data_IF_798959593997
#
_entry.id   IF_798959593997
#
_cell.length_a   1.000
_cell.length_b   1.000
_cell.length_c   1.000
_cell.angle_alpha   90.00
_cell.angle_beta   90.00
_cell.angle_gamma   90.00
#
_symmetry.space_group_name_H-M   'P 1'
#
loop_
_entity.id
_entity.type
_entity.pdbx_description
1 polymer ?
#
# COMPACT_ATOMS: atom_id res chain seq x y z
N UNK A 1 -15.52 -25.57 -2.93
CA UNK A 1 -14.95 -23.92 -3.54
C UNK A 1 -14.11 -24.49 -4.61
N UNK A 2 -13.86 -23.78 -5.24
CA UNK A 2 -12.50 -24.25 -6.89
C UNK A 2 -11.79 -23.27 -6.33
N UNK A 3 -10.10 -24.17 -5.95
CA UNK A 3 -8.56 -23.09 -5.89
C UNK A 3 -8.79 -22.35 -7.47
N UNK A 4 -8.52 -20.95 -7.19
CA UNK A 4 -7.92 -20.31 -8.08
C UNK A 4 -6.39 -20.42 -8.08
N UNK A 5 -5.48 -20.17 -9.22
CA UNK A 5 -4.25 -20.19 -9.58
C UNK A 5 -3.78 -18.74 -9.17
N UNK A 6 -2.62 -18.78 -8.72
CA UNK A 6 -1.98 -17.14 -8.72
C UNK A 6 -2.42 -16.04 -10.19
N UNK A 7 -2.20 -16.55 -11.05
CA UNK A 7 -2.71 -15.53 -12.03
C UNK A 7 -3.92 -15.18 -12.51
N UNK A 8 -5.06 -15.81 -11.96
CA UNK A 8 -6.49 -15.88 -11.58
C UNK A 8 -6.65 -14.90 -10.55
N UNK A 9 -5.60 -14.99 -9.28
CA UNK A 9 -6.01 -14.29 -8.04
C UNK A 9 -4.91 -12.96 -8.61
N UNK A 10 -5.06 -12.66 -10.14
CA UNK A 10 -4.11 -11.20 -10.23
C UNK A 10 -2.41 -10.95 -10.39
N UNK A 11 -1.61 -12.24 -9.11
CA UNK A 11 -0.27 -12.25 -9.50
C UNK A 11 0.20 -12.36 -10.80
N UNK A 12 1.56 -11.75 -11.08
CA UNK A 12 2.14 -11.51 -12.18
C UNK A 12 3.03 -12.89 -11.66
N UNK A 13 3.89 -14.04 -12.66
CA UNK A 13 4.76 -15.06 -12.14
C UNK A 13 6.13 -14.53 -11.44
N UNK A 14 6.40 -13.48 -11.80
CA UNK A 14 7.42 -12.52 -10.92
C UNK A 14 7.14 -11.82 -9.52
N UNK A 15 6.03 -11.99 -9.25
CA UNK A 15 5.76 -11.74 -7.87
C UNK A 15 5.04 -13.24 -7.45
N UNK A 16 4.53 -14.34 -7.86
CA UNK A 16 4.88 -15.46 -7.03
C UNK A 16 6.23 -16.01 -6.94
N UNK A 17 6.68 -15.45 -7.84
CA UNK A 17 8.78 -16.17 -7.82
C UNK A 17 8.82 -15.29 -6.34
N UNK A 18 9.13 -14.05 -6.00
CA UNK A 18 9.05 -13.42 -5.34
C UNK A 18 8.59 -13.82 -3.86
N UNK A 19 7.44 -14.21 -3.41
CA UNK A 19 6.55 -14.76 -2.71
C UNK A 19 7.08 -15.95 -2.50
N UNK A 20 7.69 -16.76 -3.53
CA UNK A 20 8.28 -18.03 -2.45
C UNK A 20 9.48 -17.96 -2.27
N UNK A 21 10.43 -16.91 -2.67
CA UNK A 21 11.82 -16.35 -2.58
C UNK A 21 11.61 -15.37 -0.82
N UNK A 22 10.43 -15.26 -0.98
CA UNK A 22 10.59 -14.17 0.58
C UNK A 22 9.96 -15.28 1.96
N UNK A 23 8.83 -16.53 1.48
CA UNK A 23 8.64 -17.36 2.03
C UNK A 23 9.36 -18.80 2.21
N UNK A 24 10.78 -18.96 1.46
CA UNK A 24 11.69 -19.68 1.46
C UNK A 24 11.48 -21.30 1.08
N UNK A 25 9.71 -20.84 0.53
CA UNK A 25 9.10 -21.97 -0.11
C UNK A 25 7.65 -21.87 -0.74
N UNK A 26 7.19 -23.04 -0.93
CA UNK A 26 5.82 -22.45 -2.16
C UNK A 26 4.78 -22.15 -1.03
N UNK A 27 4.19 -20.79 -1.29
CA UNK A 27 3.06 -20.43 -0.48
C UNK A 27 1.80 -21.05 -0.73
N UNK A 28 1.11 -21.87 0.31
CA UNK A 28 -0.25 -22.50 0.50
C UNK A 28 -1.46 -21.42 -0.18
N UNK A 29 -2.36 -21.50 -0.81
CA UNK A 29 -3.83 -21.24 -0.98
C UNK A 29 -3.94 -19.92 -0.53
N UNK A 30 -3.84 -19.91 1.36
CA UNK A 30 -4.03 -18.83 1.78
C UNK A 30 -2.91 -17.73 1.70
N UNK A 31 -2.09 -18.22 2.05
CA UNK A 31 -0.87 -17.36 2.07
C UNK A 31 -0.73 -16.09 0.68
N UNK A 32 -0.74 -17.37 -0.77
CA UNK A 32 -0.99 -16.64 -1.95
C UNK A 32 -2.15 -15.75 -1.99
N UNK A 33 -3.42 -16.12 -1.70
CA UNK A 33 -3.87 -14.85 -1.08
C UNK A 33 -3.90 -13.66 -0.89
N UNK A 34 -3.37 -14.12 0.27
CA UNK A 34 -2.98 -12.59 0.74
C UNK A 34 -1.67 -11.76 0.27
N UNK A 35 -0.74 -12.46 -0.25
CA UNK A 35 0.10 -11.78 -1.70
C UNK A 35 -0.79 -11.22 -2.23
N UNK A 36 -1.72 -11.33 -3.19
CA UNK A 36 -2.43 -10.93 -4.62
C UNK A 36 -3.31 -9.82 -3.68
N UNK A 37 -3.69 -9.85 -2.83
CA UNK A 37 -4.43 -8.47 -1.98
C UNK A 37 -3.23 -7.43 -2.14
N UNK A 38 -2.27 -7.96 -0.98
CA UNK A 38 -1.61 -6.93 -0.13
C UNK A 38 0.01 -6.34 -1.43
N UNK A 39 -0.19 -6.87 -2.85
CA UNK A 39 0.60 -6.46 -3.61
C UNK A 39 -0.50 -6.26 -4.68
N UNK A 40 -1.88 -6.02 -4.71
CA UNK A 40 -2.55 -4.99 -5.86
C UNK A 40 -2.09 -4.21 -5.58
N UNK A 41 -2.47 -3.08 -6.49
CA UNK A 41 -2.57 -1.70 -6.76
C UNK A 41 -2.67 -0.50 -5.64
N UNK A 42 -3.97 -1.50 -6.04
CA UNK A 42 -4.84 -0.79 -4.57
C UNK A 42 -3.95 -0.63 -3.11
N UNK A 43 -3.53 -1.61 -3.03
CA UNK A 43 -3.09 -1.19 -1.36
C UNK A 43 -1.45 -1.17 -1.57
N UNK A 44 -0.95 -1.63 -2.68
CA UNK A 44 0.78 -1.60 -3.20
C UNK A 44 1.25 -0.32 -3.59
N UNK A 45 0.25 0.28 -4.32
CA UNK A 45 0.52 1.66 -5.00
C UNK A 45 1.50 1.76 -5.99
N UNK A 46 1.42 0.33 -6.62
CA UNK A 46 3.36 -0.18 -7.13
C UNK A 46 3.53 0.97 -8.30
N UNK A 47 2.63 1.38 -9.11
CA UNK A 47 2.98 2.46 -10.22
C UNK A 47 3.01 3.94 -9.85
N UNK A 48 1.78 4.19 -8.88
CA UNK A 48 1.83 5.96 -8.35
C UNK A 48 2.66 6.35 -7.39
N UNK A 49 3.27 4.83 -6.17
CA UNK A 49 4.14 5.50 -4.90
C UNK A 49 5.42 6.20 -5.56
N UNK A 50 6.07 5.90 -6.80
CA UNK A 50 7.54 6.61 -7.52
C UNK A 50 6.88 8.05 -8.11
N UNK A 51 6.07 8.37 -8.24
CA UNK A 51 5.33 9.90 -8.69
C UNK A 51 5.10 10.41 -7.55
N UNK A 52 4.18 9.67 -6.68
CA UNK A 52 4.06 10.40 -5.83
C UNK A 52 4.84 11.46 -4.16
N UNK A 53 6.09 10.31 -4.60
CA UNK A 53 7.10 10.42 -3.80
C UNK A 53 8.07 12.14 -4.69
N UNK A 54 7.56 12.75 -5.59
CA UNK A 54 7.86 14.18 -6.15
C UNK A 54 7.43 14.78 -5.45
N UNK A 55 6.41 14.87 -4.54
CA UNK A 55 5.86 16.01 -4.51
C UNK A 55 5.84 16.57 -2.89
N UNK A 56 6.24 18.29 -2.71
CA UNK A 56 6.71 18.56 -1.02
C UNK A 56 5.75 18.48 -0.19
N UNK A 57 6.46 17.17 0.99
CA UNK A 57 5.49 16.65 1.96
C UNK A 57 5.92 17.61 3.04
N UNK A 58 6.69 18.03 3.12
CA UNK A 58 7.32 19.05 4.27
C UNK A 58 6.81 20.73 4.19
N UNK A 59 6.78 21.20 5.06
CA UNK A 59 5.92 22.45 5.47
C UNK A 59 6.08 23.06 7.19
N UNK A 60 5.99 24.53 7.46
CA UNK A 60 6.53 24.32 8.98
C UNK A 60 4.96 24.14 9.25
N UNK A 61 3.94 24.13 8.94
CA UNK A 61 2.81 23.66 9.43
C UNK A 61 2.19 22.19 8.97
N UNK A 62 3.16 21.68 9.01
CA UNK A 62 3.06 19.77 8.87
C UNK A 62 3.57 19.20 9.92
N UNK A 63 2.32 19.24 10.61
CA UNK A 63 2.72 18.16 11.90
C UNK A 63 3.04 16.86 11.30
N UNK A 64 2.61 16.32 10.36
CA UNK A 64 2.35 14.91 10.00
C UNK A 64 2.02 14.56 8.72
N UNK A 65 2.81 14.56 7.69
CA UNK A 65 2.63 14.67 6.55
C UNK A 65 2.48 12.56 5.92
N UNK A 66 2.45 12.31 4.77
CA UNK A 66 2.33 11.39 4.63
C UNK A 66 3.06 9.99 5.18
N UNK A 67 2.12 9.09 5.38
CA UNK A 67 2.74 7.99 6.26
C UNK A 67 1.66 6.85 6.94
N UNK A 68 1.15 8.05 7.76
CA UNK A 68 -0.60 7.44 8.43
C UNK A 68 -1.58 7.47 8.00
N UNK A 69 -2.53 7.25 8.76
CA UNK A 69 -3.97 7.13 8.42
C UNK A 69 -4.72 8.43 7.90
N UNK A 70 -3.71 9.65 8.14
CA UNK A 70 -4.53 10.86 7.68
C UNK A 70 -3.37 12.21 7.87
N UNK A 71 -3.16 13.30 7.17
CA UNK A 71 -2.36 14.03 7.39
C UNK A 71 -2.66 15.10 8.66
N UNK A 72 -1.63 15.82 9.26
CA UNK A 72 -2.34 16.65 10.39
C UNK A 72 -1.59 18.01 9.69
N UNK A 73 -2.02 19.03 10.20
CA UNK A 73 -1.37 20.46 9.98
C UNK A 73 -1.87 21.23 11.56
N UNK A 74 -0.86 21.88 10.88
CA UNK A 74 -1.22 23.05 12.75
C UNK A 74 -2.07 24.40 12.21
N UNK A 75 -2.96 24.52 13.20
CA UNK A 75 -3.41 25.99 12.46
C UNK A 75 -3.84 27.10 13.43
N UNK A 76 -2.68 26.88 14.76
CA UNK A 76 -2.51 27.98 15.27
C UNK A 76 -3.24 27.79 16.62
N UNK A 77 -3.49 28.37 17.99
CA UNK A 77 -4.10 28.19 19.12
C UNK A 77 -4.05 27.34 20.01
N UNK A 78 -2.99 26.54 19.64
CA UNK A 78 -2.86 24.92 20.23
C UNK A 78 -3.67 23.60 19.72
N UNK A 79 -4.17 24.14 18.47
CA UNK A 79 -5.10 23.20 17.71
C UNK A 79 -4.47 23.03 16.33
N UNK A 80 -4.87 21.47 15.80
CA UNK A 80 -4.54 20.92 14.47
C UNK A 80 -5.64 20.53 13.77
N UNK A 81 -5.89 20.67 12.60
CA UNK A 81 -6.42 19.53 11.30
C UNK A 81 -6.43 18.94 10.84
N UNK A 82 -6.84 17.28 11.13
CA UNK A 82 -6.45 16.25 10.60
C UNK A 82 -7.85 15.64 9.48
N UNK A 83 -7.38 15.63 8.34
CA UNK A 83 -8.20 15.24 7.19
C UNK A 83 -7.33 13.90 5.95
N UNK A 84 -7.87 13.50 5.15
CA UNK A 84 -7.73 13.19 4.38
C UNK A 84 -9.11 12.47 3.43
N UNK A 85 -8.84 12.28 2.10
CA UNK A 85 -9.88 12.06 0.80
C UNK A 85 -9.52 10.64 0.57
N UNK A 86 -10.58 10.11 0.04
CA UNK A 86 -10.34 8.30 -0.23
C UNK A 86 -11.38 8.42 -1.72
N UNK A 87 -11.47 7.41 -2.55
CA UNK A 87 -12.35 6.88 -3.22
C UNK A 87 -12.74 5.55 -2.90
N UNK A 88 -13.99 5.12 -3.30
CA UNK A 88 -14.44 3.69 -3.29
C UNK A 88 -14.50 3.09 -4.67
#
# INVERSE_FOLDING_TARGET
>A
MKELSYREMGLTDEEYRQAAELLGRTPNYLELGMFAVMWSEHCGYKNSRPLLKQFPTQGPQVIQGPGENAGVVDIGDNQALVFKIESH
#
